data_IF_024414720506
#
_entry.id   IF_024414720506
#
_cell.length_a   1.000
_cell.length_b   1.000
_cell.length_c   1.000
_cell.angle_alpha   90.00
_cell.angle_beta   90.00
_cell.angle_gamma   90.00
#
_symmetry.space_group_name_H-M   'P 1'
#
loop_
_entity.id
_entity.type
_entity.pdbx_description
1 polymer ?
#
# COMPACT_ATOMS: atom_id res chain seq x y z
N UNK A 1 18.10 -22.69 -0.38
CA UNK A 1 17.87 -22.11 -1.58
C UNK A 1 19.21 -22.19 -2.46
N UNK A 2 19.06 -22.04 -3.92
CA UNK A 2 20.52 -22.35 -4.87
C UNK A 2 20.88 -21.13 -4.76
N UNK A 3 22.28 -20.77 -4.60
CA UNK A 3 23.19 -19.23 -4.24
C UNK A 3 22.73 -18.48 -5.59
N UNK A 4 22.08 -17.47 -6.02
CA UNK A 4 21.61 -17.00 -7.31
C UNK A 4 22.88 -16.11 -7.22
N UNK A 5 23.27 -16.02 -8.47
CA UNK A 5 24.46 -15.12 -8.45
C UNK A 5 24.15 -13.49 -8.29
N UNK A 6 24.74 -12.75 -7.89
CA UNK A 6 24.98 -11.39 -6.95
C UNK A 6 24.52 -10.82 -8.02
N UNK A 7 24.80 -10.59 -9.32
CA UNK A 7 24.24 -9.76 -10.60
C UNK A 7 22.87 -10.20 -10.95
N UNK A 8 22.42 -11.35 -10.53
CA UNK A 8 21.31 -11.50 -11.09
C UNK A 8 20.12 -11.15 -9.31
N UNK A 9 20.47 -11.18 -8.26
CA UNK A 9 19.53 -10.32 -7.75
C UNK A 9 19.89 -8.90 -7.66
N UNK A 10 21.04 -8.13 -8.14
CA UNK A 10 21.02 -7.33 -8.55
C UNK A 10 20.36 -6.28 -9.32
N UNK A 11 20.17 -7.31 -10.74
CA UNK A 11 19.11 -6.88 -11.88
C UNK A 11 18.04 -7.11 -11.26
N UNK A 12 17.41 -8.43 -10.92
CA UNK A 12 16.19 -8.33 -9.85
C UNK A 12 15.41 -7.23 -9.46
N UNK A 13 16.45 -6.67 -8.29
CA UNK A 13 16.16 -5.50 -7.38
C UNK A 13 15.63 -4.11 -8.47
N UNK A 14 16.57 -4.16 -9.60
CA UNK A 14 16.98 -3.10 -10.20
C UNK A 14 15.46 -2.76 -11.26
N UNK A 15 15.12 -4.04 -11.75
CA UNK A 15 13.64 -4.39 -12.61
C UNK A 15 12.53 -4.49 -11.31
N UNK A 16 12.18 -4.18 -10.61
CA UNK A 16 10.86 -4.48 -9.59
C UNK A 16 11.33 -3.00 -9.26
N UNK A 17 12.48 -2.12 -8.96
CA UNK A 17 12.34 -0.90 -8.82
C UNK A 17 11.94 0.11 -9.86
N UNK A 18 11.91 -0.25 -11.21
CA UNK A 18 11.53 0.24 -12.46
C UNK A 18 10.34 0.07 -12.79
N UNK A 19 9.79 -1.50 -12.27
CA UNK A 19 8.59 -1.67 -12.66
C UNK A 19 7.74 -0.84 -11.77
N UNK A 20 8.12 -0.75 -10.31
CA UNK A 20 7.27 -0.09 -9.45
C UNK A 20 7.37 1.29 -9.80
N UNK A 21 8.16 2.14 -10.10
CA UNK A 21 8.27 3.65 -10.44
C UNK A 21 7.41 4.03 -11.61
N UNK A 22 7.31 3.21 -12.92
CA UNK A 22 6.65 2.77 -13.94
C UNK A 22 5.25 3.10 -13.80
N UNK A 23 5.20 1.76 -12.43
CA UNK A 23 3.27 1.56 -12.22
C UNK A 23 2.94 2.62 -11.36
N UNK A 24 3.85 3.12 -10.35
CA UNK A 24 3.32 4.47 -9.69
C UNK A 24 2.71 6.00 -11.02
N UNK A 25 3.66 5.77 -11.94
CA UNK A 25 3.60 7.11 -12.73
C UNK A 25 2.31 7.08 -13.74
N UNK A 26 2.15 5.44 -14.13
CA UNK A 26 0.85 4.99 -14.56
C UNK A 26 -0.51 5.29 -13.98
N UNK A 27 -0.27 4.69 -12.74
CA UNK A 27 -0.89 4.28 -11.79
C UNK A 27 -1.71 6.02 -11.19
N UNK A 28 -0.95 6.95 -10.97
CA UNK A 28 -1.55 8.35 -11.13
C UNK A 28 -2.68 8.80 -12.33
N UNK A 29 -1.99 8.58 -13.67
CA UNK A 29 -2.53 8.99 -14.73
C UNK A 29 -3.90 8.76 -14.87
N UNK A 30 -4.07 6.73 -14.73
CA UNK A 30 -5.17 6.47 -14.21
C UNK A 30 -6.39 6.52 -13.93
N UNK A 31 -5.52 7.34 -12.46
CA UNK A 31 -6.46 8.01 -11.60
C UNK A 31 -7.24 8.99 -12.08
N UNK A 32 -6.34 10.15 -12.37
CA UNK A 32 -7.00 10.94 -13.25
C UNK A 32 -8.02 11.07 -14.24
N UNK A 33 -7.90 10.18 -14.92
CA UNK A 33 -8.41 9.69 -15.93
C UNK A 33 -10.37 8.88 -15.34
N UNK A 34 -9.92 8.19 -14.45
CA UNK A 34 -11.23 7.94 -14.28
C UNK A 34 -11.96 8.57 -13.31
N UNK A 35 -11.09 9.33 -12.01
CA UNK A 35 -11.87 10.52 -11.70
C UNK A 35 -12.94 11.71 -13.20
N UNK A 36 -11.85 12.13 -13.99
CA UNK A 36 -12.45 13.01 -15.12
C UNK A 36 -13.54 11.83 -15.74
N UNK A 37 -13.19 10.85 -15.98
CA UNK A 37 -14.67 9.88 -16.23
C UNK A 37 -16.46 9.88 -15.58
N UNK A 38 -15.75 9.53 -14.06
CA UNK A 38 -16.55 9.86 -13.25
C UNK A 38 -17.18 11.41 -13.31
N UNK A 39 -16.73 12.14 -12.83
CA UNK A 39 -16.99 13.61 -13.01
C UNK A 39 -17.86 14.30 -14.73
N UNK A 40 -17.70 13.61 -15.45
CA UNK A 40 -18.51 13.57 -16.63
C UNK A 40 -17.46 14.53 -17.97
N UNK A 41 -15.50 14.42 -17.34
CA UNK A 41 -14.84 14.75 -18.37
C UNK A 41 -13.83 14.07 -18.60
N UNK A 42 -12.97 14.59 -19.38
CA UNK A 42 -11.53 14.71 -19.59
C UNK A 42 -10.62 14.19 -19.04
N UNK A 43 -9.92 13.09 -18.43
CA UNK A 43 -8.90 13.57 -17.44
C UNK A 43 -7.71 14.40 -18.71
N UNK A 44 -6.01 14.00 -18.31
CA UNK A 44 -5.13 14.40 -18.75
C UNK A 44 -4.93 13.53 -20.90
N UNK A 45 -4.97 14.67 -21.22
CA UNK A 45 -5.18 13.88 -23.15
C UNK A 45 -5.00 14.67 -24.22
N UNK A 46 -3.92 15.79 -23.61
CA UNK A 46 -2.77 16.91 -24.18
C UNK A 46 -1.11 16.45 -24.32
N UNK A 47 -0.73 15.74 -23.96
CA UNK A 47 0.91 15.54 -23.45
C UNK A 47 1.07 14.06 -24.31
N UNK A 48 1.56 13.97 -25.33
CA UNK A 48 1.81 12.79 -26.22
C UNK A 48 -0.02 12.38 -26.30
N UNK A 49 0.23 10.66 -27.06
CA UNK A 49 -0.94 10.41 -27.56
C UNK A 49 -2.14 9.98 -26.58
N UNK A 50 -3.17 10.82 -26.66
CA UNK A 50 -4.27 10.21 -25.40
C UNK A 50 -3.62 10.93 -24.35
N UNK A 51 -2.06 11.44 -23.95
CA UNK A 51 -2.33 11.59 -22.60
C UNK A 51 -1.34 11.15 -22.20
N UNK A 52 -0.58 9.86 -23.30
CA UNK A 52 0.14 8.53 -21.82
C UNK A 52 1.38 9.28 -21.63
N UNK A 53 1.99 10.33 -22.11
CA UNK A 53 3.31 10.72 -22.07
C UNK A 53 3.15 11.83 -20.99
N UNK A 54 2.02 12.00 -20.30
CA UNK A 54 1.61 13.06 -18.88
C UNK A 54 2.78 13.14 -17.38
N UNK A 55 2.66 11.61 -17.27
CA UNK A 55 3.85 11.14 -16.54
C UNK A 55 5.13 11.54 -16.50
N UNK A 56 5.63 11.12 -17.80
CA UNK A 56 6.90 12.10 -18.35
C UNK A 56 7.06 13.56 -18.26
N UNK A 57 6.02 13.99 -18.02
CA UNK A 57 6.15 15.33 -18.63
C UNK A 57 6.16 16.01 -16.90
N UNK A 58 5.27 15.17 -15.78
CA UNK A 58 5.28 15.48 -14.29
C UNK A 58 6.61 15.26 -13.68
N UNK A 59 7.32 14.09 -14.27
CA UNK A 59 8.77 13.98 -13.55
C UNK A 59 9.53 14.77 -13.95
N UNK A 60 9.86 15.28 -15.04
CA UNK A 60 10.27 16.74 -15.62
C UNK A 60 10.50 17.71 -14.84
N UNK A 61 8.65 18.26 -14.40
CA UNK A 61 8.46 19.50 -14.13
C UNK A 61 8.81 19.15 -12.55
N UNK A 62 8.83 18.36 -11.86
CA UNK A 62 9.21 18.02 -10.45
C UNK A 62 10.74 18.00 -9.91
N UNK A 63 11.25 17.23 -11.44
CA UNK A 63 13.31 17.58 -11.19
C UNK A 63 13.78 18.66 -11.36
N UNK A 64 13.25 19.47 -12.18
CA UNK A 64 13.32 21.10 -12.72
C UNK A 64 13.17 21.62 -11.71
N UNK A 65 11.62 21.60 -10.55
CA UNK A 65 11.27 22.73 -9.89
C UNK A 65 12.09 22.80 -8.66
N UNK A 66 12.78 24.03 -8.17
CA UNK A 66 13.47 24.63 -6.89
C UNK A 66 13.18 23.58 -5.52
N UNK A 67 13.76 23.43 -4.69
CA UNK A 67 14.05 22.61 -3.79
C UNK A 67 13.67 24.31 -2.09
N UNK A 68 12.85 24.15 -2.19
CA UNK A 68 12.78 24.95 -0.78
C UNK A 68 13.17 24.13 0.41
N UNK A 69 13.62 24.49 0.97
CA UNK A 69 13.39 24.35 2.57
C UNK A 69 13.31 25.75 3.47
N UNK A 70 12.52 25.31 4.47
CA UNK A 70 12.27 26.69 5.40
C UNK A 70 13.25 26.92 6.20
N UNK A 71 12.95 28.10 6.54
CA UNK A 71 14.81 28.65 7.60
C UNK A 71 14.46 27.96 9.22
N UNK A 72 13.12 27.86 9.11
CA UNK A 72 13.34 26.79 10.61
C UNK A 72 13.11 25.53 10.67
N UNK A 73 13.21 25.07 9.59
CA UNK A 73 13.41 23.47 9.70
C UNK A 73 14.63 22.90 9.74
N UNK A 74 14.56 21.61 10.59
CA UNK A 74 15.93 20.97 10.81
C UNK A 74 16.21 20.12 9.38
N UNK A 75 17.42 21.14 8.46
CA UNK A 75 17.40 20.17 6.95
C UNK A 75 17.67 19.03 6.82
N UNK A 76 18.44 18.40 8.00
CA UNK A 76 18.75 16.72 7.96
C UNK A 76 17.41 15.85 8.07
N UNK A 77 16.59 15.95 9.21
CA UNK A 77 15.36 15.60 9.61
C UNK A 77 14.62 15.50 8.18
N UNK A 78 14.66 16.65 7.74
CA UNK A 78 13.63 17.19 6.34
C UNK A 78 13.78 16.30 5.04
N UNK A 79 15.18 15.85 5.39
CA UNK A 79 15.30 15.43 3.88
C UNK A 79 15.49 14.13 4.04
N UNK A 80 15.53 13.22 5.27
CA UNK A 80 15.61 11.92 5.31
C UNK A 80 14.50 11.58 5.94
N UNK A 81 13.11 12.42 5.92
CA UNK A 81 11.72 11.94 6.20
C UNK A 81 11.44 11.49 4.81
N UNK A 82 11.27 11.86 3.76
CA UNK A 82 10.88 11.52 2.35
C UNK A 82 11.65 10.06 1.91
N UNK A 83 12.70 10.05 2.59
CA UNK A 83 13.60 8.68 2.08
C UNK A 83 13.09 7.78 3.28
N UNK A 84 13.18 8.02 4.30
CA UNK A 84 12.84 6.53 5.34
C UNK A 84 11.30 6.08 4.48
N UNK A 85 9.99 7.22 4.40
CA UNK A 85 9.01 6.72 3.55
C UNK A 85 9.26 5.97 2.76
N UNK A 86 9.83 6.39 0.72
CA UNK A 86 9.94 5.39 -0.09
C UNK A 86 10.57 4.63 0.05
N UNK A 87 11.58 4.61 1.53
CA UNK A 87 12.53 2.93 1.47
C UNK A 87 11.71 2.36 2.15
N UNK A 88 10.70 2.33 3.43
CA UNK A 88 10.02 1.33 3.49
C UNK A 88 9.06 1.16 2.69
N UNK A 89 8.49 1.39 1.40
CA UNK A 89 7.39 1.32 0.78
C UNK A 89 8.14 0.29 -0.54
N UNK A 90 9.20 0.97 -1.25
CA UNK A 90 9.74 -0.22 -1.48
C UNK A 90 10.31 -1.31 -1.41
N UNK A 91 11.24 -1.52 -0.16
CA UNK A 91 10.78 -2.56 0.66
C UNK A 91 9.74 -3.56 0.94
N UNK A 92 8.41 -3.03 0.97
CA UNK A 92 7.28 -3.51 1.42
C UNK A 92 6.96 -4.58 -0.31
N UNK A 93 7.35 -3.74 -0.95
CA UNK A 93 6.69 -4.79 -1.93
C UNK A 93 8.18 -5.73 -2.72
N UNK A 94 8.98 -6.03 -2.22
CA UNK A 94 9.94 -7.11 -2.01
C UNK A 94 9.98 -8.30 -1.95
N UNK A 95 8.41 -8.06 -0.35
CA UNK A 95 7.53 -9.36 -0.09
C UNK A 95 6.65 -9.90 -0.45
N UNK A 96 5.77 -8.86 -2.05
CA UNK A 96 4.74 -9.70 -2.23
C UNK A 96 5.12 -10.92 -3.04
N UNK A 97 4.65 -11.59 -3.70
CA UNK A 97 4.91 -12.86 -4.27
C UNK A 97 4.47 -12.95 -5.78
N UNK A 98 4.98 -12.76 -6.77
CA UNK A 98 4.72 -12.03 -7.48
C UNK A 98 3.93 -13.31 -8.49
N UNK A 99 4.48 -14.43 -8.76
CA UNK A 99 4.39 -15.38 -9.50
C UNK A 99 4.90 -16.72 -8.68
N UNK A 100 4.87 -18.13 -9.12
CA UNK A 100 5.35 -18.87 -8.95
C UNK A 100 6.78 -18.95 -9.45
N UNK A 101 7.49 -19.83 -9.10
CA UNK A 101 8.67 -20.33 -9.34
C UNK A 101 8.80 -20.66 -10.88
N UNK A 102 9.88 -19.84 -11.46
CA UNK A 102 9.54 -21.12 -12.40
C UNK A 102 10.83 -20.97 -13.29
N UNK A 103 11.08 -22.09 -14.23
CA UNK A 103 12.47 -22.53 -14.68
C UNK A 103 13.12 -22.02 -15.97
N UNK A 104 13.22 -20.58 -16.25
CA UNK A 104 13.65 -20.02 -17.32
C UNK A 104 15.35 -20.33 -17.81
N UNK A 105 15.77 -20.87 -19.28
CA UNK A 105 16.87 -21.28 -19.51
C UNK A 105 17.70 -22.19 -18.65
N UNK A 106 17.00 -23.22 -17.69
CA UNK A 106 17.37 -23.98 -16.48
C UNK A 106 18.26 -23.74 -15.33
N UNK A 107 17.73 -22.24 -15.00
CA UNK A 107 17.66 -21.08 -13.89
C UNK A 107 16.59 -21.45 -13.35
N UNK A 108 16.14 -21.91 -11.75
CA UNK A 108 14.90 -21.84 -11.39
C UNK A 108 14.66 -19.88 -10.61
N UNK A 109 14.02 -19.13 -11.19
CA UNK A 109 13.61 -18.26 -11.51
C UNK A 109 12.46 -17.95 -10.32
N UNK A 110 12.61 -16.46 -9.12
CA UNK A 110 11.80 -16.95 -8.18
C UNK A 110 11.33 -15.78 -8.79
N UNK A 111 9.77 -15.18 -8.75
CA UNK A 111 9.46 -14.04 -8.91
C UNK A 111 8.38 -13.30 -7.67
N UNK A 112 9.40 -13.42 -6.87
CA UNK A 112 9.76 -13.00 -5.18
C UNK A 112 10.99 -12.42 -4.82
N UNK A 113 10.95 -11.29 -4.15
CA UNK A 113 11.87 -10.53 -4.12
C UNK A 113 12.36 -11.30 -2.82
N UNK A 114 11.85 -11.52 -1.37
CA UNK A 114 12.32 -12.51 -0.69
C UNK A 114 11.21 -13.20 0.06
N UNK A 115 11.56 -14.60 0.28
CA UNK A 115 10.54 -15.32 1.11
C UNK A 115 10.97 -15.76 2.38
N UNK A 116 10.18 -15.12 3.09
CA UNK A 116 10.39 -14.93 4.64
C UNK A 116 9.67 -15.77 5.88
N UNK A 117 10.09 -16.98 6.74
CA UNK A 117 9.01 -17.10 6.95
C UNK A 117 7.52 -16.34 7.75
N UNK A 118 8.56 -15.25 8.50
CA UNK A 118 7.74 -14.05 8.84
C UNK A 118 7.23 -12.82 7.81
N UNK A 119 7.10 -13.58 6.45
CA UNK A 119 7.50 -12.20 5.91
C UNK A 119 5.68 -11.19 6.16
N UNK A 120 5.22 -11.49 6.67
CA UNK A 120 3.46 -11.13 6.85
C UNK A 120 4.34 -9.63 8.29
N UNK A 121 5.08 -10.19 9.20
CA UNK A 121 5.34 -9.36 10.24
C UNK A 121 6.58 -8.47 9.84
N UNK A 122 7.15 -9.20 8.96
CA UNK A 122 8.27 -7.64 8.32
C UNK A 122 7.29 -6.94 7.38
N UNK A 123 6.79 -7.19 6.81
CA UNK A 123 5.46 -6.02 6.02
C UNK A 123 4.69 -5.27 7.15
N UNK A 124 4.01 -5.45 8.15
CA UNK A 124 3.62 -4.78 9.26
C UNK A 124 4.67 -3.67 9.82
N UNK A 125 6.00 -4.34 10.16
CA UNK A 125 7.38 -3.70 10.75
C UNK A 125 7.26 -2.33 9.39
N UNK A 126 7.37 -2.68 8.20
CA UNK A 126 8.34 -1.80 7.51
C UNK A 126 7.11 -0.58 6.99
N UNK A 127 6.12 -1.01 7.06
CA UNK A 127 4.63 -0.41 7.48
C UNK A 127 4.84 0.43 8.13
N UNK A 128 4.77 0.44 9.51
CA UNK A 128 4.73 1.23 10.19
C UNK A 128 6.65 2.00 10.30
N UNK A 129 7.73 1.79 9.46
CA UNK A 129 8.60 2.31 9.47
C UNK A 129 8.08 3.52 8.53
N UNK A 130 7.77 3.28 7.43
CA UNK A 130 6.96 4.09 6.60
C UNK A 130 6.86 5.74 7.11
N UNK A 131 5.71 4.87 7.86
CA UNK A 131 4.59 6.23 9.18
C UNK A 131 5.51 7.17 9.77
N UNK A 132 6.93 6.50 9.85
CA UNK A 132 7.55 7.64 10.99
C UNK A 132 8.16 8.56 9.46
N UNK A 133 8.54 8.07 8.38
CA UNK A 133 8.94 9.22 7.32
C UNK A 133 7.78 10.53 7.30
N UNK A 134 6.18 10.37 7.93
CA UNK A 134 5.64 11.21 7.40
C UNK A 134 4.91 11.95 8.98
N UNK A 135 5.67 11.33 9.94
CA UNK A 135 5.68 12.11 11.32
C UNK A 135 6.59 13.15 11.27
N UNK A 136 8.07 12.80 11.03
CA UNK A 136 9.03 13.06 11.00
C UNK A 136 9.29 14.14 10.01
N UNK A 137 8.46 14.34 8.89
CA UNK A 137 8.15 15.33 7.81
C UNK A 137 7.63 16.36 8.26
N UNK A 138 6.57 16.34 9.08
CA UNK A 138 5.92 17.25 9.47
C UNK A 138 6.30 18.04 10.96
N UNK A 139 6.87 16.94 11.24
CA UNK A 139 8.05 17.64 12.85
C UNK A 139 8.77 18.81 12.51
N UNK A 140 10.12 18.38 11.36
CA UNK A 140 11.27 18.81 10.97
C UNK A 140 10.42 19.95 9.85
N UNK A 141 9.67 19.87 9.66
CA UNK A 141 8.96 21.12 8.91
C UNK A 141 9.11 22.66 9.48
N UNK A 142 8.88 22.37 10.70
CA UNK A 142 8.69 23.62 11.89
C UNK A 142 7.60 24.48 11.39
N UNK A 143 6.55 23.80 11.21
CA UNK A 143 4.92 24.99 11.03
C UNK A 143 4.05 23.96 11.88
N UNK A 144 3.19 24.98 12.09
CA UNK A 144 1.89 24.46 12.80
C UNK A 144 1.15 23.01 12.58
N UNK A 145 1.03 23.78 11.46
CA UNK A 145 -0.76 23.01 10.19
C UNK A 145 0.40 21.50 9.75
N UNK A 146 1.89 21.58 9.59
CA UNK A 146 2.54 20.26 9.41
C UNK A 146 2.67 19.24 10.54
N UNK A 147 2.93 20.07 11.92
CA UNK A 147 2.48 19.34 13.16
C UNK A 147 1.55 18.56 13.26
N UNK A 148 0.16 19.14 13.15
CA UNK A 148 -0.78 19.12 13.00
C UNK A 148 -1.03 18.13 12.39
N UNK A 149 -0.71 18.12 11.15
CA UNK A 149 -1.17 17.16 10.05
C UNK A 149 -0.54 15.72 10.49
N UNK A 150 1.18 15.96 10.37
CA UNK A 150 1.30 14.31 10.99
C UNK A 150 1.37 13.71 12.37
N UNK A 151 0.33 14.56 13.43
CA UNK A 151 0.01 14.00 14.62
C UNK A 151 -1.34 13.54 14.21
N UNK A 152 -2.08 14.06 13.61
CA UNK A 152 -3.50 13.12 12.57
C UNK A 152 -2.81 11.99 11.90
N UNK A 153 -2.15 11.88 11.53
CA UNK A 153 -1.64 10.77 10.67
C UNK A 153 -1.38 9.72 11.42
N UNK A 154 -0.13 10.07 12.20
CA UNK A 154 0.20 8.92 13.77
C UNK A 154 -1.48 8.65 14.32
N UNK A 155 -1.86 8.83 14.63
CA UNK A 155 -3.06 8.73 15.48
C UNK A 155 -4.23 7.83 14.28
N UNK A 156 -4.62 8.07 13.31
CA UNK A 156 -5.08 7.27 12.30
C UNK A 156 -4.25 6.04 12.03
N UNK A 157 -3.08 5.93 11.44
CA UNK A 157 -2.22 4.87 11.76
C UNK A 157 -2.16 3.89 12.64
N UNK A 158 -1.78 4.01 13.78
CA UNK A 158 -1.20 3.49 14.73
C UNK A 158 -2.99 2.80 14.86
N UNK A 159 -4.26 3.58 14.83
CA UNK A 159 -5.56 3.12 15.03
C UNK A 159 -5.49 1.75 14.19
N UNK A 160 -5.71 2.43 13.00
CA UNK A 160 -6.28 1.28 11.88
C UNK A 160 -5.24 0.33 11.15
N UNK A 161 -3.99 0.25 12.00
CA UNK A 161 -2.85 -0.72 11.65
C UNK A 161 -3.14 -1.96 12.59
N UNK A 162 -4.03 -1.51 13.75
CA UNK A 162 -4.47 -2.84 15.05
C UNK A 162 -5.71 -3.69 14.21
N UNK A 163 -6.27 -2.70 13.71
CA UNK A 163 -7.51 -3.66 13.13
C UNK A 163 -7.10 -4.24 11.51
N UNK A 164 -6.51 -3.67 10.88
CA UNK A 164 -5.61 -4.38 9.26
C UNK A 164 -5.09 -5.98 9.88
N UNK A 165 -4.33 -5.63 11.24
CA UNK A 165 -3.45 -6.80 11.86
C UNK A 165 -4.21 -8.00 12.58
N UNK A 166 -5.48 -7.70 13.21
CA UNK A 166 -6.22 -8.68 13.91
C UNK A 166 -7.05 -9.05 12.44
N UNK A 167 -7.49 -8.65 11.88
CA UNK A 167 -7.94 -9.56 9.99
C UNK A 167 -6.91 -9.96 9.14
N UNK A 168 -5.84 -9.98 9.53
CA UNK A 168 -4.80 -10.72 8.67
C UNK A 168 -4.68 -11.92 9.63
N UNK A 169 -4.38 -11.86 10.60
CA UNK A 169 -3.99 -12.62 12.01
C UNK A 169 -5.10 -13.76 11.59
N UNK A 170 -6.30 -13.74 11.71
CA UNK A 170 -7.55 -14.49 11.24
C UNK A 170 -7.17 -15.18 9.81
N UNK A 171 -6.34 -14.89 8.70
CA UNK A 171 -5.94 -15.39 7.74
C UNK A 171 -4.78 -16.39 7.95
N UNK A 172 -3.90 -15.88 8.75
CA UNK A 172 -2.81 -16.73 9.32
C UNK A 172 -3.06 -18.21 10.10
N UNK A 173 -4.11 -17.83 11.21
CA UNK A 173 -4.67 -18.85 11.59
C UNK A 173 -5.58 -19.96 10.75
N UNK A 174 -5.73 -19.17 9.58
CA UNK A 174 -6.36 -20.67 8.89
C UNK A 174 -5.31 -21.11 7.34
N UNK A 175 -3.96 -20.50 7.64
CA UNK A 175 -3.54 -21.02 6.73
C UNK A 175 -1.89 -21.66 7.33
N UNK A 176 -1.96 -21.31 8.65
CA UNK A 176 -1.05 -22.36 9.59
C UNK A 176 0.59 -21.27 9.20
N UNK A 177 0.74 -20.05 8.96
CA UNK A 177 2.00 -19.83 8.42
C UNK A 177 2.02 -18.14 8.24
N UNK A 178 2.69 -17.87 8.50
CA UNK A 178 3.02 -15.97 8.24
C UNK A 178 3.87 -15.77 6.81
N UNK A 179 4.22 -16.66 6.31
CA UNK A 179 4.92 -16.34 4.89
C UNK A 179 3.60 -16.01 3.75
N UNK A 180 3.81 -15.37 3.18
CA UNK A 180 3.01 -15.16 2.10
C UNK A 180 3.23 -15.77 1.13
N UNK A 181 4.21 -16.64 0.86
CA UNK A 181 4.07 -17.60 -0.30
C UNK A 181 3.32 -18.73 0.20
N UNK A 182 3.62 -19.39 1.38
CA UNK A 182 2.71 -20.60 2.02
C UNK A 182 0.72 -19.77 1.96
N UNK A 183 1.06 -18.99 2.62
CA UNK A 183 -0.45 -18.22 2.46
C UNK A 183 -1.35 -18.40 0.90
N UNK A 184 -0.20 -17.91 0.08
CA UNK A 184 -0.89 -18.50 -1.36
C UNK A 184 -1.44 -19.57 -2.05
N UNK A 185 -0.43 -20.90 -1.56
CA UNK A 185 -0.49 -22.18 -1.78
C UNK A 185 -1.43 -22.95 -1.00
N UNK A 186 -1.59 -22.24 -0.18
CA UNK A 186 -2.97 -23.19 1.10
C UNK A 186 -4.45 -22.64 0.58
N UNK A 187 -4.50 -21.37 -0.19
CA UNK A 187 -5.48 -21.21 -1.44
C UNK A 187 -5.46 -21.55 -2.80
N UNK A 188 -4.39 -22.57 -3.04
CA UNK A 188 -4.65 -22.69 -4.76
C UNK A 188 -5.95 -23.87 -5.02
N UNK A 189 -6.17 -24.34 -4.49
CA UNK A 189 -7.92 -25.66 -4.36
C UNK A 189 -8.89 -24.48 -4.64
N UNK A 190 -8.75 -23.17 -5.03
CA UNK A 190 -9.92 -22.05 -5.00
C UNK A 190 -10.32 -21.78 -4.13
N UNK A 191 -10.15 -22.40 -2.73
CA UNK A 191 -10.46 -21.95 -1.46
C UNK A 191 -10.20 -20.71 -0.80
N UNK A 192 -10.27 -19.67 -1.38
CA UNK A 192 -9.90 -18.29 -1.63
C UNK A 192 -10.41 -17.63 -0.14
N UNK A 193 -9.53 -16.68 0.26
CA UNK A 193 -9.90 -17.12 1.54
C UNK A 193 -11.30 -15.87 1.81
N UNK A 194 -11.03 -15.28 0.94
CA UNK A 194 -12.73 -14.24 1.02
C UNK A 194 -13.69 -14.56 0.93
N UNK A 195 -13.80 -16.00 1.14
CA UNK A 195 -15.85 -16.92 0.98
C UNK A 195 -14.98 -17.01 2.49
N UNK A 196 -14.07 -17.11 3.08
CA UNK A 196 -14.04 -18.20 4.30
C UNK A 196 -14.34 -16.62 5.18
N UNK A 197 -13.78 -16.04 4.76
CA UNK A 197 -13.64 -14.79 6.04
C UNK A 197 -13.96 -13.90 5.62
N UNK A 198 -15.49 -12.94 4.77
CA UNK A 198 -15.37 -11.88 3.74
C UNK A 198 -15.65 -10.60 5.10
N UNK A 199 -15.76 -11.10 6.86
CA UNK A 199 -15.63 -9.94 7.34
C UNK A 199 -14.37 -9.62 7.43
N UNK A 200 -13.33 -10.54 7.70
CA UNK A 200 -11.59 -10.24 7.70
C UNK A 200 -11.78 -9.39 6.76
N UNK A 201 -12.14 -9.84 5.51
CA UNK A 201 -11.58 -9.13 4.09
C UNK A 201 -12.46 -7.46 4.23
N UNK A 202 -13.32 -7.03 4.61
CA UNK A 202 -13.91 -5.32 4.25
C UNK A 202 -13.34 -5.10 5.58
N UNK A 203 -13.11 -5.37 6.97
CA UNK A 203 -12.32 -4.89 7.67
C UNK A 203 -10.76 -4.67 7.19
N UNK A 204 -10.14 -5.46 6.52
CA UNK A 204 -8.64 -5.35 5.97
C UNK A 204 -8.76 -3.99 4.84
N UNK A 205 -10.24 -4.33 4.18
CA UNK A 205 -10.16 -3.33 2.55
C UNK A 205 -10.36 -2.06 3.62
N UNK A 206 -11.12 -1.80 4.17
CA UNK A 206 -11.41 -0.67 5.03
C UNK A 206 -10.16 -0.06 5.86
N UNK A 207 -9.21 -0.54 6.54
CA UNK A 207 -7.91 -0.36 6.77
C UNK A 207 -6.93 0.01 5.93
N UNK A 208 -6.76 -1.04 5.12
CA UNK A 208 -6.00 -0.52 3.69
C UNK A 208 -6.46 0.79 3.88
N UNK A 209 -7.30 1.29 2.96
CA UNK A 209 -7.73 2.60 2.75
C UNK A 209 -7.16 3.57 4.05
N UNK A 210 -7.49 3.80 5.06
CA UNK A 210 -7.05 4.39 6.34
C UNK A 210 -5.64 4.53 6.34
N UNK A 211 -5.29 3.34 5.84
CA UNK A 211 -3.49 2.85 6.00
C UNK A 211 -2.82 3.57 5.06
N UNK A 212 -3.20 3.90 3.54
CA UNK A 212 -2.88 4.44 2.40
C UNK A 212 -3.44 5.99 2.53
N UNK A 213 -3.85 6.75 4.14
CA UNK A 213 -4.15 8.15 3.69
C UNK A 213 -4.69 8.53 2.60
N UNK A 214 -6.16 7.59 2.32
CA UNK A 214 -6.67 8.06 0.97
C UNK A 214 -8.36 8.45 1.15
N UNK A 215 -8.88 9.39 0.52
CA UNK A 215 -10.11 9.68 0.72
C UNK A 215 -10.97 8.21 0.74
N UNK A 216 -12.19 8.67 1.73
CA UNK A 216 -12.99 9.22 2.44
C UNK A 216 -11.61 9.47 4.31
N UNK A 217 -10.36 8.76 4.08
CA UNK A 217 -9.69 8.83 5.37
C UNK A 217 -8.42 9.65 5.44
N UNK A 218 -8.69 10.57 4.16
CA UNK A 218 -7.53 11.72 3.87
C UNK A 218 -7.60 13.35 5.07
N UNK A 219 -7.48 12.86 6.52
CA UNK A 219 -7.08 13.33 7.38
C UNK A 219 -5.77 14.17 6.91
N UNK A 220 -4.66 13.16 6.65
CA UNK A 220 -2.97 13.62 6.94
C UNK A 220 -3.07 15.20 5.76
N UNK A 221 -3.80 15.19 5.13
CA UNK A 221 -3.62 16.27 3.63
C UNK A 221 -4.50 17.70 3.73
N UNK A 222 -5.70 16.88 4.67
CA UNK A 222 -6.47 17.82 4.97
C UNK A 222 -6.96 19.46 4.30
N UNK A 223 -6.96 19.50 2.67
CA UNK A 223 -6.63 20.75 2.40
C UNK A 223 -7.57 21.81 3.32
N UNK A 224 -9.03 21.38 3.15
CA UNK A 224 -10.16 22.43 3.64
C UNK A 224 -9.29 22.62 5.28
N UNK A 225 -8.60 22.22 5.86
CA UNK A 225 -8.17 22.59 7.54
C UNK A 225 -6.72 22.83 7.67
N UNK A 226 -6.18 22.17 7.01
CA UNK A 226 -4.27 22.04 7.16
C UNK A 226 -3.50 22.58 6.29
N UNK A 227 -4.32 23.13 4.99
CA UNK A 227 -4.05 23.69 3.61
C UNK A 227 -2.90 22.32 3.01
N UNK A 228 -1.85 21.67 3.43
CA UNK A 228 -1.51 20.45 2.74
C UNK A 228 -0.99 19.51 4.16
N UNK A 229 -1.41 19.76 5.07
CA UNK A 229 -0.98 18.84 6.26
C UNK A 229 0.78 18.43 6.31
N UNK A 230 0.71 17.17 6.61
CA UNK A 230 2.46 17.02 7.00
C UNK A 230 3.46 17.70 5.56
N UNK A 231 2.86 17.87 4.55
CA UNK A 231 3.87 18.24 3.53
C UNK A 231 3.64 19.36 2.76
N UNK A 232 3.17 20.55 3.53
CA UNK A 232 2.76 21.51 3.40
C UNK A 232 3.97 22.63 3.16
N UNK A 233 5.04 22.15 3.49
CA UNK A 233 6.91 22.83 3.30
C UNK A 233 7.14 22.48 2.19
N UNK A 234 7.14 21.23 1.58
CA UNK A 234 7.90 20.37 0.62
C UNK A 234 7.40 20.40 -0.80
N UNK A 235 8.36 20.69 -1.41
CA UNK A 235 8.18 21.18 -2.80
C UNK A 235 9.69 20.48 -3.83
N UNK A 236 9.08 20.06 -5.14
CA UNK A 236 10.10 19.48 -6.17
C UNK A 236 10.31 17.69 -5.86
N UNK A 237 11.35 17.46 -5.56
CA UNK A 237 11.35 16.17 -5.38
C UNK A 237 11.39 15.74 -4.52
N UNK A 238 11.30 16.33 -2.90
CA UNK A 238 11.34 15.82 -1.62
C UNK A 238 9.48 15.40 -1.66
N UNK A 239 9.25 16.38 -2.29
CA UNK A 239 7.19 16.28 -2.27
C UNK A 239 7.09 14.97 -3.33
N UNK A 240 8.03 14.65 -4.28
CA UNK A 240 6.99 13.47 -4.95
C UNK A 240 7.52 12.25 -4.56
N UNK A 241 8.61 12.10 -3.94
CA UNK A 241 9.05 10.96 -2.54
C UNK A 241 7.80 10.90 -1.80
N UNK A 242 7.38 11.46 -1.07
CA UNK A 242 5.94 10.87 -0.50
C UNK A 242 5.00 11.21 -1.32
N UNK A 243 4.71 11.66 -2.19
CA UNK A 243 3.59 11.10 -3.52
C UNK A 243 3.63 9.51 -4.01
N UNK A 244 4.92 9.41 -4.20
CA UNK A 244 5.90 7.93 -4.63
C UNK A 244 5.32 6.99 -3.37
N UNK A 245 5.88 7.33 -2.08
CA UNK A 245 5.75 6.25 -1.11
C UNK A 245 4.52 5.89 -0.76
N UNK A 246 3.09 6.86 -1.08
CA UNK A 246 2.07 6.65 -0.56
C UNK A 246 1.56 5.78 -1.68
N UNK A 247 1.69 5.96 -3.24
CA UNK A 247 1.02 5.29 -4.58
C UNK A 247 1.59 3.89 -4.38
N UNK A 248 2.87 3.57 -4.03
CA UNK A 248 3.82 2.19 -3.73
C UNK A 248 3.72 1.66 -2.54
N UNK A 249 2.82 2.43 -1.39
CA UNK A 249 2.29 1.77 -0.84
C UNK A 249 0.56 1.32 -0.84
N UNK A 250 -0.11 1.71 -1.73
CA UNK A 250 -1.47 1.77 -2.77
C UNK A 250 -1.20 0.00 -2.95
N UNK A 251 -0.62 0.17 -3.48
CA UNK A 251 -0.33 -0.98 -5.09
C UNK A 251 0.51 -2.42 -3.90
N UNK A 252 1.33 -2.23 -3.28
CA UNK A 252 1.91 -2.98 -2.13
C UNK A 252 0.63 -3.47 -0.99
N UNK A 253 -0.30 -2.83 -0.73
CA UNK A 253 -1.41 -3.30 0.27
C UNK A 253 -2.55 -3.97 -0.33
N UNK A 254 -2.76 -3.42 -1.60
CA UNK A 254 -3.55 -4.13 -2.66
C UNK A 254 -3.01 -5.30 -3.19
N UNK A 255 -1.80 -5.32 -3.40
CA UNK A 255 -0.59 -6.68 -3.38
C UNK A 255 -1.11 -7.75 -2.12
N UNK A 256 -1.10 -7.23 -1.05
CA UNK A 256 -0.96 -7.92 -0.03
C UNK A 256 -2.28 -8.10 0.67
N UNK A 257 -3.50 -7.78 0.12
CA UNK A 257 -5.17 -7.96 0.58
C UNK A 257 -5.24 -8.87 -0.54
N UNK A 258 -4.43 -8.67 -1.96
CA UNK A 258 -4.54 -10.14 -3.04
C UNK A 258 -4.40 -11.16 -2.86
N UNK A 259 -2.71 -11.51 -1.66
CA UNK A 259 -2.19 -12.33 -1.58
C UNK A 259 -2.82 -12.98 -0.48
N UNK A 260 -3.35 -12.45 0.68
CA UNK A 260 -4.23 -12.93 1.91
C UNK A 260 -5.61 -13.27 1.68
N UNK A 261 -6.57 -12.48 0.38
CA UNK A 261 -7.61 -13.13 0.54
C UNK A 261 -8.30 -13.35 -0.78
N UNK A 262 -7.44 -13.06 -1.70
CA UNK A 262 -7.72 -13.77 -2.84
C UNK A 262 -7.06 -14.52 -4.04
N UNK A 263 -6.37 -15.28 -2.86
CA UNK A 263 -5.40 -16.45 -3.39
C UNK A 263 -4.02 -15.77 -4.22
N UNK A 264 -3.73 -14.36 -4.20
CA UNK A 264 -2.45 -14.24 -4.61
C UNK A 264 -2.03 -13.94 -5.98
N UNK A 265 -1.43 -15.05 -6.48
CA UNK A 265 -0.97 -15.28 -8.21
C UNK A 265 -1.64 -16.41 -8.51
N UNK A 266 -2.23 -17.43 -7.86
CA UNK A 266 -2.79 -18.11 -7.49
C UNK A 266 -4.47 -18.01 -8.76
N UNK A 267 -4.61 -18.97 -9.99
CA UNK A 267 -5.60 -18.59 -10.61
C UNK A 267 -5.79 -19.72 -12.26
N UNK A 268 -6.98 -20.04 -12.68
CA UNK A 268 -6.50 -20.84 -13.54
C UNK A 268 -6.23 -20.48 -14.72
N UNK A 269 -5.37 -20.58 -16.01
CA UNK A 269 -5.61 -20.57 -17.34
C UNK A 269 -4.62 -19.33 -17.48
N UNK A 270 -3.93 -18.67 -17.09
CA UNK A 270 -3.09 -18.01 -17.19
C UNK A 270 -1.90 -17.73 -16.13
N UNK A 271 -1.06 -16.88 -16.70
CA UNK A 271 0.00 -16.93 -15.60
C UNK A 271 0.43 -16.36 -14.44
N UNK A 272 0.67 -16.64 -13.18
CA UNK A 272 0.75 -16.01 -12.17
C UNK A 272 0.63 -14.75 -11.95
N UNK A 273 1.45 -14.12 -12.42
CA UNK A 273 1.98 -12.37 -12.43
C UNK A 273 0.95 -11.93 -13.06
N UNK A 274 0.07 -12.49 -13.85
CA UNK A 274 -1.25 -12.23 -14.90
C UNK A 274 -2.18 -12.39 -14.06
N UNK A 275 -2.58 -13.03 -13.00
CA UNK A 275 -3.97 -13.18 -12.17
C UNK A 275 -3.45 -12.26 -10.77
N UNK A 276 -1.95 -12.36 -10.45
CA UNK A 276 -1.59 -11.07 -9.02
C UNK A 276 -1.98 -9.64 -9.92
N UNK A 277 -1.67 -9.47 -11.18
CA UNK A 277 -1.91 -8.03 -11.81
C UNK A 277 -3.03 -7.52 -11.80
N UNK A 278 -4.17 -8.35 -12.42
CA UNK A 278 -5.73 -8.49 -12.58
C UNK A 278 -6.44 -8.20 -11.09
N UNK A 279 -6.15 -8.79 -9.77
CA UNK A 279 -6.66 -8.89 -8.71
C UNK A 279 -6.25 -7.05 -8.40
N UNK A 280 -4.59 -6.66 -7.81
CA UNK A 280 -4.26 -5.74 -7.57
C UNK A 280 -4.71 -4.45 -8.16
N UNK A 281 -5.06 -3.99 -9.62
CA UNK A 281 -5.69 -3.36 -10.47
C UNK A 281 -7.23 -3.52 -9.56
N UNK A 282 -8.38 -4.30 -9.69
CA UNK A 282 -9.40 -4.71 -9.07
C UNK A 282 -9.44 -3.88 -7.64
N UNK A 283 -7.93 -4.24 -7.03
CA UNK A 283 -8.43 -3.59 -5.57
C UNK A 283 -7.79 -1.82 -5.77
N UNK A 284 -6.94 -2.13 -7.01
CA UNK A 284 -6.89 -0.13 -6.87
C UNK A 284 -8.13 0.65 -7.52
N UNK A 285 -8.20 -0.16 -8.47
CA UNK A 285 -9.98 0.48 -8.88
C UNK A 285 -10.90 0.79 -8.08
N UNK A 286 -10.78 -0.21 -7.04
CA UNK A 286 -12.13 0.17 -5.71
C UNK A 286 -11.74 1.54 -4.92
N UNK A 287 -10.49 1.80 -5.14
CA UNK A 287 -9.83 2.78 -4.45
C UNK A 287 -9.52 3.94 -4.56
N UNK A 288 -9.82 4.23 -5.91
CA UNK A 288 -10.13 5.51 -6.78
C UNK A 288 -11.77 5.47 -6.74
N UNK A 289 -12.64 4.41 -7.19
CA UNK A 289 -13.50 4.56 -6.57
C UNK A 289 -14.41 5.10 -5.59
N UNK A 290 -13.69 4.63 -4.35
CA UNK A 290 -14.46 4.93 -3.04
C UNK A 290 -14.16 6.44 -2.88
N UNK A 291 -12.82 6.62 -3.37
CA UNK A 291 -12.10 8.08 -3.28
C UNK A 291 -13.28 8.99 -4.36
N UNK A 292 -13.42 8.57 -4.94
CA UNK A 292 -14.47 9.42 -6.15
C UNK A 292 -16.06 9.83 -6.16
N UNK A 293 -16.09 9.15 -5.02
CA UNK A 293 -17.81 8.48 -4.75
C UNK A 293 -18.10 8.78 -3.13
N UNK A 294 -16.66 8.45 -2.38
CA UNK A 294 -17.22 9.05 -0.74
C UNK A 294 -17.15 10.29 -0.13
N UNK A 295 -18.14 10.92 0.48
CA UNK A 295 -17.15 12.37 1.08
C UNK A 295 -16.59 12.11 1.91
N UNK A 296 -15.96 12.81 2.57
CA UNK A 296 -14.41 12.82 3.33
C UNK A 296 -15.22 12.67 4.80
N UNK A 297 -14.55 12.09 5.88
CA UNK A 297 -14.76 11.84 7.65
C UNK A 297 -14.72 12.62 8.06
N UNK A 298 -14.75 13.38 9.15
CA UNK A 298 -14.09 14.06 10.12
C UNK A 298 -13.36 12.77 11.19
N UNK A 299 -12.07 13.67 11.66
CA UNK A 299 -11.62 13.59 12.34
C UNK A 299 -11.97 12.63 13.74
N UNK A 300 -12.94 13.02 14.56
CA UNK A 300 -13.63 12.43 15.26
C UNK A 300 -14.29 11.44 15.40
N UNK A 301 -14.80 11.25 14.29
CA UNK A 301 -15.93 10.04 13.21
C UNK A 301 -15.19 8.99 13.31
N UNK A 302 -14.08 9.29 12.22
CA UNK A 302 -12.98 8.79 11.88
C UNK A 302 -12.35 7.68 12.87
N UNK A 303 -11.60 8.49 14.41
CA UNK A 303 -11.37 8.05 15.35
C UNK A 303 -12.58 7.05 16.06
N UNK A 304 -13.31 7.49 15.90
CA UNK A 304 -15.03 6.97 16.92
C UNK A 304 -15.06 5.39 15.98
N UNK A 305 -14.89 5.75 14.72
CA UNK A 305 -15.49 3.89 13.92
C UNK A 305 -14.22 3.29 14.59
N UNK A 306 -12.55 3.86 13.91
CA UNK A 306 -12.01 3.07 14.01
C UNK A 306 -11.88 2.31 15.34
N UNK A 307 -11.97 2.74 16.68
CA UNK A 307 -12.00 2.19 17.86
C UNK A 307 -13.39 1.33 18.34
N UNK A 308 -14.29 2.04 18.08
CA UNK A 308 -15.77 1.32 18.52
C UNK A 308 -16.59 0.82 17.63
N UNK A 309 -15.86 0.91 16.06
CA UNK A 309 -16.78 -0.37 15.49
C UNK A 309 -15.75 -1.34 15.02
N UNK A 310 -14.95 -0.56 14.29
CA UNK A 310 -13.42 -1.72 13.19
C UNK A 310 -12.76 -2.36 14.04
N UNK A 311 -12.29 -2.37 15.12
CA UNK A 311 -11.70 -3.10 16.14
C UNK A 311 -12.72 -4.52 16.54
N UNK A 312 -13.73 -3.67 17.72
CA UNK A 312 -14.65 -4.82 18.38
C UNK A 312 -15.35 -6.06 17.54
N UNK A 313 -15.04 -5.63 15.37
CA UNK A 313 -15.68 -6.28 14.26
C UNK A 313 -14.00 -7.38 14.17
N UNK A 314 -12.90 -6.60 14.17
CA UNK A 314 -12.00 -7.55 13.94
C UNK A 314 -12.19 -8.61 14.69
N UNK A 315 -11.61 -8.07 16.27
CA UNK A 315 -11.65 -9.08 17.55
C UNK A 315 -12.65 -10.23 17.28
N UNK A 316 -13.75 -10.04 17.14
CA UNK A 316 -15.06 -10.72 16.73
C UNK A 316 -14.54 -11.92 15.45
N UNK A 317 -14.86 -11.32 14.58
CA UNK A 317 -14.00 -12.17 13.75
C UNK A 317 -12.82 -13.08 13.83
N UNK A 318 -12.05 -12.46 14.62
CA UNK A 318 -10.81 -12.81 14.97
C UNK A 318 -10.90 -14.67 15.90
N UNK A 319 -12.00 -14.05 17.04
CA UNK A 319 -12.32 -15.46 17.95
C UNK A 319 -13.07 -16.05 17.26
N UNK A 320 -14.04 -15.84 16.10
CA UNK A 320 -15.19 -16.96 15.44
C UNK A 320 -14.22 -17.64 14.68
N UNK A 321 -13.19 -16.90 14.10
CA UNK A 321 -12.14 -17.94 12.89
C UNK A 321 -11.17 -18.77 13.95
N UNK A 322 -11.27 -18.30 15.24
CA UNK A 322 -10.09 -19.32 16.16
C UNK A 322 -10.82 -20.86 16.82
N UNK A 323 -12.71 -20.51 16.47
CA UNK A 323 -13.02 -21.22 17.29
C UNK A 323 -13.40 -22.05 15.65
N UNK A 324 -13.71 -21.67 14.69
CA UNK A 324 -13.61 -22.84 13.31
C UNK A 324 -12.77 -23.23 13.16
N UNK A 325 -11.83 -22.96 13.34
CA UNK A 325 -10.11 -23.56 12.90
C UNK A 325 -9.77 -24.73 13.55
N UNK A 326 -10.11 -24.25 15.55
CA UNK A 326 -9.81 -25.06 16.62
C UNK A 326 -10.79 -26.42 16.32
N UNK A 327 -12.32 -26.25 15.71
CA UNK A 327 -13.29 -27.52 16.17
C UNK A 327 -12.53 -28.17 14.11
N UNK A 328 -11.66 -27.58 13.76
CA UNK A 328 -11.29 -27.81 12.33
C UNK A 328 -10.02 -29.03 12.39
N UNK A 329 -8.93 -28.77 13.67
CA UNK A 329 -7.75 -29.57 13.68
C UNK A 329 -8.53 -30.65 14.79
N UNK A 330 -9.45 -30.89 15.53
CA UNK A 330 -9.76 -31.94 16.36
C UNK A 330 -10.29 -32.93 15.39
N UNK A 331 -10.56 -32.47 14.55
CA UNK A 331 -11.58 -33.54 13.27
C UNK A 331 -10.40 -34.42 12.24
#
# INVERSE_FOLDING_TARGET
MPEEALLTIVVKAALVVFIVITAFAYLLLWERKLIGRFQVRYGPNRVGPLGYLQPLADVVKLVFKEDAVPAGANRILFSLAPLISIAAAVGAIALVPFGDPTTYLGHQVNFFGADLDISLLVLFALSGLGFYGLILGGWASGNKYSLLGSARTAAQLVSYEVAMGLSAVGVVMAAGSLSLVDIVQAQADFTWYVLVQPVGFVVFMIAAVAETNRAPFDLPEAESELVAGYHTEYSGLKFSMFFLAEYVNMIVISGVGATLFLGGYSGPGLPGWLWLAIKVTVLLFLFIWLRATLPRLRYDRLMKFGWKVLLPVATANLLVTAVVVGLAFER
#
